data_IF_753554295644
#
_entry.id   IF_753554295644
#
_cell.length_a   1.000
_cell.length_b   1.000
_cell.length_c   1.000
_cell.angle_alpha   90.00
_cell.angle_beta   90.00
_cell.angle_gamma   90.00
#
_symmetry.space_group_name_H-M   'P 1'
#
loop_
_entity.id
_entity.type
_entity.pdbx_description
1 polymer ?
#
# COMPACT_ATOMS: atom_id res chain seq x y z
N UNK A 1 11.16 31.07 1.60
CA UNK A 1 10.12 30.07 1.38
C UNK A 1 10.28 29.06 -0.01
N UNK A 2 11.05 30.57 -1.19
CA UNK A 2 10.87 29.69 -2.41
C UNK A 2 12.03 28.77 -2.45
N UNK A 3 13.12 28.63 -1.78
CA UNK A 3 13.94 27.40 -1.51
C UNK A 3 13.74 26.04 -1.45
N UNK A 4 12.37 26.24 -0.20
CA UNK A 4 12.10 24.81 0.43
C UNK A 4 11.43 24.30 -0.47
N UNK A 5 10.13 24.93 -1.04
CA UNK A 5 9.26 23.90 -1.96
C UNK A 5 9.77 23.37 -3.24
N UNK A 6 11.49 23.57 -3.64
CA UNK A 6 12.23 23.75 -4.55
C UNK A 6 12.84 22.06 -4.11
N UNK A 7 13.36 21.90 -2.71
CA UNK A 7 14.18 20.90 -2.24
C UNK A 7 12.90 19.68 -2.44
N UNK A 8 11.91 20.09 -1.84
CA UNK A 8 10.54 18.91 -1.52
C UNK A 8 10.56 18.37 -3.12
N UNK A 9 10.13 19.50 -3.96
CA UNK A 9 10.16 18.97 -5.19
C UNK A 9 11.15 18.08 -5.88
N UNK A 10 12.06 18.29 -5.75
CA UNK A 10 13.02 17.53 -6.21
C UNK A 10 13.82 16.39 -5.62
N UNK A 11 12.90 15.90 -4.55
CA UNK A 11 12.40 15.02 -3.58
C UNK A 11 11.68 13.74 -3.99
N UNK A 12 10.70 14.55 -3.76
CA UNK A 12 9.52 14.02 -4.41
C UNK A 12 9.69 13.19 -6.02
N UNK A 13 10.60 14.05 -6.90
CA UNK A 13 10.56 13.94 -8.39
C UNK A 13 11.82 12.59 -8.36
N UNK A 14 12.59 12.16 -7.27
CA UNK A 14 13.43 11.46 -7.42
C UNK A 14 12.86 10.17 -6.66
N UNK A 15 11.81 10.43 -5.52
CA UNK A 15 11.54 9.25 -5.15
C UNK A 15 10.69 8.18 -5.79
N UNK A 16 9.69 9.75 -7.09
CA UNK A 16 8.75 9.08 -7.37
C UNK A 16 9.20 8.22 -8.87
N UNK A 17 10.18 8.25 -9.52
CA UNK A 17 10.82 7.30 -10.39
C UNK A 17 11.16 5.73 -10.26
N UNK A 18 11.57 5.67 -8.60
CA UNK A 18 11.65 4.44 -7.81
C UNK A 18 9.99 3.52 -8.02
N UNK A 19 9.18 4.42 -7.27
CA UNK A 19 8.07 3.97 -6.12
C UNK A 19 6.98 3.66 -7.68
N UNK A 20 6.96 4.82 -8.18
CA UNK A 20 6.12 4.65 -9.62
C UNK A 20 6.02 3.43 -10.18
N UNK A 21 6.46 2.68 -10.73
CA UNK A 21 6.26 1.39 -11.73
C UNK A 21 6.03 0.37 -10.64
N UNK A 22 5.79 0.16 -9.32
CA UNK A 22 5.03 -0.83 -8.19
C UNK A 22 3.62 -0.09 -8.50
N UNK A 23 3.90 0.65 -8.42
CA UNK A 23 2.07 1.23 -8.51
C UNK A 23 1.57 0.63 -9.66
N UNK A 24 2.06 1.12 -10.66
CA UNK A 24 1.68 0.78 -12.34
C UNK A 24 1.45 -0.83 -12.22
N UNK A 25 2.39 -1.02 -11.37
CA UNK A 25 2.40 -2.82 -11.72
C UNK A 25 1.16 -3.70 -10.76
N UNK A 26 0.78 -3.00 -9.47
CA UNK A 26 -0.47 -3.26 -8.61
C UNK A 26 -1.41 -2.58 -9.50
N UNK A 27 -1.36 -1.77 -9.53
CA UNK A 27 -3.14 -1.44 -11.00
C UNK A 27 -3.20 -2.06 -12.22
N UNK A 28 -1.88 -2.82 -12.58
CA UNK A 28 -1.96 -3.56 -14.26
C UNK A 28 -2.87 -4.80 -13.02
N UNK A 29 -2.10 -5.96 -12.34
CA UNK A 29 -2.19 -6.57 -11.45
C UNK A 29 -3.56 -6.59 -10.87
N UNK A 30 -4.30 -5.86 -10.21
CA UNK A 30 -5.63 -5.16 -9.83
C UNK A 30 -6.62 -5.26 -10.93
N UNK A 31 -6.39 -4.84 -12.71
CA UNK A 31 -7.18 -4.81 -13.52
C UNK A 31 -7.49 -6.34 -14.04
N UNK A 32 -6.35 -6.89 -13.73
CA UNK A 32 -6.25 -8.31 -14.58
C UNK A 32 -6.82 -9.16 -13.54
N UNK A 33 -7.11 -9.24 -12.25
CA UNK A 33 -7.43 -9.93 -11.27
C UNK A 33 -9.28 -9.88 -11.47
N UNK A 34 -9.84 -8.51 -11.73
CA UNK A 34 -10.96 -8.30 -12.08
C UNK A 34 -11.40 -8.90 -13.44
N UNK A 35 -10.98 -8.28 -14.45
CA UNK A 35 -11.46 -9.13 -15.80
C UNK A 35 -11.36 -10.62 -15.71
N UNK A 36 -10.36 -11.43 -14.94
CA UNK A 36 -10.48 -12.97 -14.85
C UNK A 36 -11.64 -13.11 -13.77
N UNK A 37 -12.23 -12.32 -13.12
CA UNK A 37 -13.39 -12.70 -11.96
C UNK A 37 -14.71 -12.42 -12.88
N UNK A 38 -14.95 -11.07 -13.18
CA UNK A 38 -15.94 -11.08 -14.80
C UNK A 38 -16.34 -11.74 -15.69
N UNK A 39 -14.95 -12.25 -16.14
CA UNK A 39 -15.27 -13.85 -17.19
C UNK A 39 -15.75 -14.64 -16.22
N UNK A 40 -15.04 -15.01 -15.18
CA UNK A 40 -15.34 -16.28 -14.60
C UNK A 40 -16.82 -16.16 -13.92
N UNK A 41 -17.30 -15.30 -13.30
CA UNK A 41 -18.99 -15.07 -12.81
C UNK A 41 -20.04 -14.97 -13.94
N UNK A 42 -19.47 -15.08 -15.24
CA UNK A 42 -20.71 -15.18 -16.51
C UNK A 42 -20.91 -16.13 -17.06
N UNK A 43 -19.72 -17.31 -17.14
CA UNK A 43 -20.07 -18.36 -17.13
C UNK A 43 -20.80 -19.28 -15.83
N UNK A 44 -21.71 -20.56 -16.60
CA UNK A 44 -22.29 -21.19 -15.72
C UNK A 44 -21.16 -21.99 -15.08
N UNK A 45 -20.48 -21.91 -14.21
CA UNK A 45 -19.62 -22.85 -13.62
C UNK A 45 -20.60 -24.29 -13.07
N UNK A 46 -20.10 -25.10 -13.33
CA UNK A 46 -20.08 -26.76 -13.12
C UNK A 46 -19.83 -26.51 -11.48
N UNK A 47 -20.19 -27.73 -11.01
CA UNK A 47 -19.73 -28.38 -9.65
C UNK A 47 -18.07 -27.93 -9.14
N UNK A 48 -17.69 -28.47 -10.12
CA UNK A 48 -15.85 -29.16 -10.46
C UNK A 48 -15.46 -27.70 -10.52
N UNK A 49 -15.88 -26.23 -10.92
CA UNK A 49 -15.16 -25.52 -11.67
C UNK A 49 -15.07 -24.69 -9.91
N UNK A 50 -16.25 -24.69 -9.36
CA UNK A 50 -16.27 -23.99 -7.93
C UNK A 50 -15.19 -24.03 -7.22
N UNK A 51 -14.55 -25.47 -6.96
CA UNK A 51 -13.33 -25.36 -6.04
C UNK A 51 -12.12 -24.76 -6.64
N UNK A 52 -11.85 -25.00 -8.27
CA UNK A 52 -11.00 -24.37 -8.57
C UNK A 52 -11.15 -22.81 -8.74
N UNK A 53 -12.33 -21.98 -8.91
CA UNK A 53 -12.37 -20.68 -8.66
C UNK A 53 -12.02 -20.33 -7.24
N UNK A 54 -12.78 -20.37 -5.92
CA UNK A 54 -12.05 -20.51 -5.06
C UNK A 54 -10.94 -20.63 -4.80
N UNK A 55 -9.84 -21.72 -5.20
CA UNK A 55 -8.47 -21.59 -4.58
C UNK A 55 -8.15 -20.49 -5.42
N UNK A 56 -8.67 -20.03 -6.85
CA UNK A 56 -7.76 -18.83 -7.36
C UNK A 56 -8.13 -17.47 -6.68
N UNK A 57 -9.41 -17.58 -6.17
CA UNK A 57 -9.89 -16.21 -5.34
C UNK A 57 -8.69 -15.91 -3.87
N UNK A 58 -8.46 -17.54 -3.57
CA UNK A 58 -7.59 -17.38 -2.30
C UNK A 58 -6.05 -16.66 -2.99
N UNK A 59 -5.55 -17.32 -3.41
CA UNK A 59 -3.88 -16.64 -4.74
C UNK A 59 -4.25 -15.73 -4.81
N UNK A 60 -5.19 -15.05 -5.38
CA UNK A 60 -5.44 -13.63 -5.88
C UNK A 60 -5.09 -12.80 -5.11
N UNK A 61 -5.84 -12.96 -3.82
CA UNK A 61 -6.00 -12.21 -2.48
C UNK A 61 -4.89 -12.04 -1.79
N UNK A 62 -4.41 -13.34 -1.66
CA UNK A 62 -2.57 -13.63 -1.07
C UNK A 62 -1.71 -13.33 -1.90
N UNK A 63 -1.79 -13.12 -3.46
CA UNK A 63 -0.92 -11.83 -4.03
C UNK A 63 -0.69 -10.84 -3.83
N UNK A 64 -1.56 -10.05 -3.82
CA UNK A 64 -2.04 -8.98 -3.82
C UNK A 64 -1.73 -8.66 -2.88
N UNK A 65 -1.71 -9.25 -1.33
CA UNK A 65 -1.23 -8.87 0.32
C UNK A 65 0.17 -8.60 -0.63
N UNK A 66 0.93 -9.51 -0.81
CA UNK A 66 2.42 -9.69 -0.71
C UNK A 66 2.62 -8.39 -1.87
N UNK A 67 2.43 -8.33 -2.58
CA UNK A 67 2.23 -6.83 -3.55
C UNK A 67 2.13 -5.80 -2.39
N UNK A 68 1.38 -5.71 -1.91
CA UNK A 68 1.22 -4.70 -0.91
C UNK A 68 2.36 -4.56 0.24
N UNK A 69 2.63 -5.52 0.48
CA UNK A 69 4.04 -5.32 1.71
C UNK A 69 5.34 -4.99 0.94
N UNK A 70 5.28 -5.87 -0.23
CA UNK A 70 6.53 -5.36 -1.18
C UNK A 70 6.80 -3.69 -1.30
N UNK A 71 5.37 -3.30 -1.82
CA UNK A 71 5.18 -1.64 -1.85
C UNK A 71 5.51 -0.75 -0.34
N UNK A 72 4.82 -1.34 0.45
CA UNK A 72 5.53 -0.35 1.69
C UNK A 72 6.79 -0.85 2.23
N UNK A 73 7.45 -2.29 2.03
CA UNK A 73 8.53 -1.89 2.70
C UNK A 73 9.72 -1.51 1.30
N UNK A 74 9.09 -1.32 -0.42
CA UNK A 74 9.50 -0.29 -1.35
C UNK A 74 9.68 0.99 -0.86
N UNK A 75 8.57 1.53 -0.18
CA UNK A 75 8.47 2.60 -0.28
C UNK A 75 9.30 3.52 1.38
N UNK A 76 9.42 2.20 2.36
CA UNK A 76 10.22 2.87 3.36
C UNK A 76 11.72 2.62 2.86
N UNK A 77 12.00 1.96 2.08
CA UNK A 77 13.32 1.77 1.63
C UNK A 77 13.87 2.62 0.91
N UNK A 78 13.05 3.78 -0.15
CA UNK A 78 13.55 4.56 -0.71
C UNK A 78 13.50 5.92 -0.17
N UNK A 79 12.79 6.06 0.90
CA UNK A 79 12.47 6.95 1.59
C UNK A 79 13.59 7.50 3.14
N UNK A 80 14.27 6.33 3.27
CA UNK A 80 14.87 5.77 4.49
C UNK A 80 16.69 5.89 3.11
N UNK A 81 16.51 5.81 1.85
CA UNK A 81 17.45 5.68 1.34
C UNK A 81 18.18 6.97 0.24
N UNK A 82 16.47 8.16 0.53
CA UNK A 82 16.65 8.92 -0.24
C UNK A 82 16.84 10.17 0.85
N UNK A 83 16.77 9.74 2.21
CA UNK A 83 17.20 10.91 3.17
C UNK A 83 18.45 10.85 3.56
N UNK A 84 19.20 9.63 3.42
CA UNK A 84 20.55 9.20 3.47
C UNK A 84 21.81 10.15 2.56
N UNK A 85 21.42 9.75 1.60
CA UNK A 85 21.70 10.26 0.24
C UNK A 85 21.92 12.02 0.47
N UNK A 86 20.76 12.77 0.39
CA UNK A 86 20.68 13.72 0.28
C UNK A 86 21.14 14.55 1.75
N UNK A 87 21.29 13.70 2.73
CA UNK A 87 22.39 14.50 3.84
C UNK A 87 23.49 14.29 3.71
N UNK A 88 23.99 12.59 3.97
CA UNK A 88 25.30 11.95 4.23
C UNK A 88 25.75 11.85 2.90
N UNK A 89 25.30 11.68 1.93
CA UNK A 89 25.95 11.42 0.54
C UNK A 89 26.47 12.67 -1.01
N UNK A 90 27.02 11.75 -1.47
CA UNK A 90 27.42 13.11 -2.49
C UNK A 90 26.64 14.63 -2.79
N UNK A 91 25.47 14.04 -2.26
CA UNK A 91 24.50 15.58 -2.70
C UNK A 91 24.22 16.23 -1.48
N UNK A 92 24.96 15.52 -0.43
CA UNK A 92 24.85 15.91 0.54
C UNK A 92 25.34 17.46 0.93
N UNK A 93 26.63 17.87 0.34
CA UNK A 93 27.23 19.47 0.57
C UNK A 93 26.46 20.19 0.27
N UNK A 94 25.83 19.99 -1.84
CA UNK A 94 24.74 20.95 -1.90
C UNK A 94 23.24 20.98 -0.67
N UNK A 95 23.20 20.10 -0.13
CA UNK A 95 21.26 20.18 0.69
C UNK A 95 22.15 21.08 1.85
N UNK A 96 23.43 20.87 2.35
CA UNK A 96 23.98 21.40 3.76
C UNK A 96 24.44 23.11 3.51
N UNK A 97 24.78 23.23 2.35
CA UNK A 97 25.23 24.55 1.95
C UNK A 97 23.55 25.50 1.75
N UNK A 98 23.25 25.01 1.02
CA UNK A 98 21.70 25.93 1.12
C UNK A 98 21.57 26.93 2.27
N UNK A 99 21.06 27.90 1.78
CA UNK A 99 20.96 29.28 2.61
C UNK A 99 19.89 29.25 3.46
N UNK A 100 19.09 28.12 3.70
CA UNK A 100 17.99 27.47 4.81
C UNK A 100 18.15 27.08 6.00
N UNK A 101 17.61 26.77 7.15
CA UNK A 101 18.13 26.16 7.78
C UNK A 101 17.58 24.81 7.94
N UNK A 102 19.10 24.40 8.95
CA UNK A 102 18.81 23.01 9.49
C UNK A 102 17.90 21.93 9.12
N UNK A 103 17.05 23.20 10.54
CA UNK A 103 15.29 22.34 10.42
C UNK A 103 14.37 22.23 9.33
N UNK A 104 14.37 23.51 8.60
CA UNK A 104 13.51 23.43 7.50
C UNK A 104 13.99 22.55 6.61
N UNK A 105 15.06 22.08 6.64
CA UNK A 105 15.70 20.88 5.75
C UNK A 105 15.21 19.69 6.06
N UNK A 106 15.33 19.12 7.63
CA UNK A 106 14.42 18.05 8.14
C UNK A 106 13.09 17.99 7.74
N UNK A 107 12.21 19.35 7.66
CA UNK A 107 11.06 19.45 7.68
C UNK A 107 10.80 19.11 6.00
N UNK A 108 11.10 19.21 5.28
CA UNK A 108 11.21 18.95 3.43
C UNK A 108 11.63 17.53 3.88
N UNK A 109 12.19 17.03 4.53
CA UNK A 109 12.52 15.35 4.18
C UNK A 109 11.34 14.92 4.86
N UNK A 110 10.73 15.25 6.00
CA UNK A 110 9.50 14.41 6.79
C UNK A 110 8.29 14.93 6.15
N UNK A 111 7.88 15.65 5.51
CA UNK A 111 6.95 15.98 4.29
C UNK A 111 6.58 15.19 3.71
N UNK A 112 7.89 15.45 2.69
CA UNK A 112 7.78 14.34 1.38
C UNK A 112 7.80 12.72 1.80
N UNK A 113 8.05 12.21 3.40
CA UNK A 113 8.02 11.07 3.81
C UNK A 113 6.43 10.60 3.67
N UNK A 114 5.88 11.58 4.65
CA UNK A 114 4.75 11.34 5.01
C UNK A 114 3.57 11.67 3.42
N UNK A 115 4.12 12.59 2.98
CA UNK A 115 3.12 12.58 1.74
C UNK A 115 2.98 11.20 0.88
N UNK A 116 4.80 10.61 0.90
CA UNK A 116 4.63 9.04 -0.23
C UNK A 116 3.76 7.74 0.57
N UNK A 117 3.72 7.68 1.88
CA UNK A 117 2.73 7.03 3.07
C UNK A 117 1.33 7.12 2.75
N UNK A 118 0.96 8.65 2.64
CA UNK A 118 -0.64 9.17 1.92
C UNK A 118 -0.59 8.76 0.57
N UNK A 119 -0.19 9.12 -0.36
CA UNK A 119 -0.21 8.50 -1.52
C UNK A 119 -0.11 6.49 -1.38
N UNK A 120 0.34 6.22 -0.91
CA UNK A 120 0.69 4.69 -0.87
C UNK A 120 -0.68 4.17 -0.33
N UNK A 121 -0.88 5.14 0.78
CA UNK A 121 -2.27 4.26 1.37
C UNK A 121 -3.97 4.75 0.50
N UNK A 122 -3.67 5.64 -0.28
CA UNK A 122 -4.68 6.11 -1.33
C UNK A 122 -4.38 5.09 -2.52
N UNK A 123 -3.48 4.58 -2.77
CA UNK A 123 -3.46 3.88 -4.18
C UNK A 123 -3.78 2.34 -3.64
N UNK A 124 -3.14 1.90 -2.25
CA UNK A 124 -4.10 1.05 -1.88
C UNK A 124 -5.69 1.00 -2.21
N UNK A 125 -6.22 2.03 -1.30
CA UNK A 125 -7.41 2.08 -1.27
C UNK A 125 -7.97 2.02 -2.41
N UNK A 126 -7.48 2.64 -3.68
CA UNK A 126 -8.49 3.14 -4.71
C UNK A 126 -8.18 1.27 -5.31
N UNK A 127 -6.74 0.34 -5.57
CA UNK A 127 -6.98 -0.60 -5.93
C UNK A 127 -7.46 -1.63 -5.73
N UNK A 128 -7.84 -1.76 -4.05
CA UNK A 128 -8.51 -2.58 -3.45
C UNK A 128 -10.19 -2.94 -4.20
N UNK A 129 -10.66 -1.84 -4.42
CA UNK A 129 -11.71 -2.35 -5.20
C UNK A 129 -12.06 -2.61 -6.19
N UNK A 130 -10.49 -3.28 -6.75
CA UNK A 130 -10.70 -4.17 -7.91
C UNK A 130 -10.35 -5.59 -7.67
N UNK A 131 -10.38 -5.75 -6.43
CA UNK A 131 -9.97 -7.39 -5.88
C UNK A 131 -11.25 -7.75 -5.41
N UNK A 132 -12.30 -6.45 -4.89
CA UNK A 132 -13.48 -7.47 -3.94
C UNK A 132 -14.44 -7.49 -5.11
N UNK A 133 -14.91 -8.73 -4.90
CA UNK A 133 -16.40 -9.17 -6.24
C UNK A 133 -17.42 -8.08 -5.45
N UNK A 134 -17.32 -6.62 -5.97
CA UNK A 134 -18.58 -5.92 -5.42
C UNK A 134 -20.18 -6.05 -5.97
N UNK A 135 -20.43 -7.02 -6.95
CA UNK A 135 -21.74 -7.16 -7.30
C UNK A 135 -22.03 -8.63 -6.34
N UNK A 136 -21.20 -9.47 -5.90
CA UNK A 136 -21.48 -10.05 -4.95
C UNK A 136 -21.68 -9.53 -3.51
N UNK A 137 -20.92 -8.72 -2.78
CA UNK A 137 -20.95 -7.82 -1.74
C UNK A 137 -22.28 -7.45 -1.82
N UNK A 138 -22.83 -6.50 -3.13
CA UNK A 138 -24.53 -5.40 -2.96
C UNK A 138 -25.41 -6.83 -3.36
N UNK A 139 -25.24 -7.72 -3.90
CA UNK A 139 -26.48 -8.80 -3.91
C UNK A 139 -26.44 -9.54 -3.05
N UNK A 140 -25.44 -10.02 -2.02
CA UNK A 140 -25.55 -10.43 -0.41
C UNK A 140 -26.09 -9.55 0.54
N UNK A 141 -26.42 -8.17 -0.04
CA UNK A 141 -27.08 -7.53 1.12
C UNK A 141 -26.49 -7.51 2.62
N UNK A 142 -25.28 -7.01 2.58
CA UNK A 142 -24.76 -6.89 3.34
C UNK A 142 -24.98 -6.14 4.46
N UNK A 143 -25.67 -5.11 4.06
CA UNK A 143 -26.26 -4.42 4.89
C UNK A 143 -27.12 -5.02 6.21
N UNK A 144 -27.36 -5.76 5.88
CA UNK A 144 -28.33 -6.62 7.61
C UNK A 144 -26.93 -7.24 8.43
N UNK A 145 -27.71 -6.95 10.04
CA UNK A 145 -27.33 -7.18 10.85
C UNK A 145 -26.52 -8.51 11.08
N UNK A 146 -27.39 -9.91 9.94
CA UNK A 146 -26.93 -10.94 9.54
C UNK A 146 -26.05 -11.34 9.00
N UNK A 147 -25.55 -10.73 7.94
CA UNK A 147 -24.54 -10.61 6.89
C UNK A 147 -22.96 -10.59 7.74
N UNK A 148 -22.94 -9.14 8.62
CA UNK A 148 -22.07 -8.71 9.41
C UNK A 148 -21.82 -10.11 10.23
N UNK A 149 -22.59 -10.66 11.08
CA UNK A 149 -22.19 -12.01 11.98
C UNK A 149 -21.37 -13.06 11.27
N UNK A 150 -22.00 -13.37 9.79
CA UNK A 150 -21.54 -14.48 8.85
C UNK A 150 -20.16 -14.17 8.56
N UNK A 151 -19.70 -13.01 8.19
CA UNK A 151 -18.99 -12.46 7.47
C UNK A 151 -17.50 -11.89 8.78
N UNK A 152 -17.95 -11.74 10.29
CA UNK A 152 -17.46 -11.82 11.27
C UNK A 152 -17.00 -13.51 11.29
N UNK A 153 -17.71 -14.04 11.66
CA UNK A 153 -17.29 -15.64 11.67
C UNK A 153 -16.65 -16.22 10.49
N UNK A 154 -16.95 -15.91 9.61
CA UNK A 154 -15.51 -16.33 8.20
C UNK A 154 -14.33 -15.35 8.15
N UNK A 155 -14.47 -14.22 8.36
CA UNK A 155 -13.15 -13.82 8.95
C UNK A 155 -12.33 -13.84 10.36
N UNK A 156 -12.66 -14.34 11.35
CA UNK A 156 -12.33 -15.18 12.29
C UNK A 156 -11.84 -16.29 12.17
N UNK A 157 -12.17 -17.24 11.31
CA UNK A 157 -12.10 -18.87 11.01
C UNK A 157 -11.19 -18.60 10.13
N UNK A 158 -11.04 -17.90 8.84
CA UNK A 158 -10.09 -17.82 7.63
C UNK A 158 -8.73 -17.49 8.05
N UNK A 159 -7.94 -18.45 7.89
CA UNK A 159 -6.50 -18.64 8.60
C UNK A 159 -5.29 -17.21 7.83
N UNK A 160 -5.94 -16.93 6.40
CA UNK A 160 -5.79 -15.79 5.53
C UNK A 160 -6.16 -14.38 6.25
N UNK A 161 -7.32 -14.50 6.58
CA UNK A 161 -7.61 -13.07 7.30
C UNK A 161 -6.51 -12.77 8.45
N UNK A 162 -6.81 -13.49 9.44
CA UNK A 162 -5.36 -13.52 10.42
C UNK A 162 -4.73 -12.79 10.53
N UNK A 163 -3.78 -14.05 9.25
CA UNK A 163 -2.30 -13.42 8.89
C UNK A 163 -2.51 -12.08 8.61
N UNK A 164 -3.03 -11.62 7.77
CA UNK A 164 -3.23 -10.28 7.00
C UNK A 164 -3.84 -9.16 8.25
N UNK A 165 -4.03 -9.50 9.43
CA UNK A 165 -4.57 -8.34 10.35
C UNK A 165 -3.27 -8.36 11.25
N UNK A 166 -2.82 -9.66 11.55
CA UNK A 166 -0.92 -9.81 12.10
C UNK A 166 -0.67 -8.94 11.73
N UNK A 167 0.03 -9.30 9.88
CA UNK A 167 0.77 -8.16 9.64
C UNK A 167 0.85 -7.08 9.59
N UNK A 168 -0.92 -6.25 9.37
CA UNK A 168 -1.30 -5.53 8.80
C UNK A 168 -0.43 -4.51 10.61
N UNK A 169 -0.96 -5.05 11.47
CA UNK A 169 -0.41 -5.12 12.95
C UNK A 169 1.04 -4.89 13.39
N UNK A 170 1.37 -5.81 12.88
CA UNK A 170 3.15 -6.13 13.05
C UNK A 170 3.93 -4.71 12.47
N UNK A 171 3.07 -3.90 11.36
CA UNK A 171 3.49 -2.85 10.39
C UNK A 171 3.05 -2.07 11.21
N UNK A 172 2.05 -1.66 11.88
CA UNK A 172 1.40 -0.73 12.48
C UNK A 172 2.56 -0.28 13.92
N UNK A 173 3.00 -1.57 14.46
CA UNK A 173 3.45 -1.79 15.94
C UNK A 173 4.98 -1.25 15.41
N UNK A 174 5.30 -1.55 14.60
CA UNK A 174 7.11 -1.15 13.61
C UNK A 174 6.51 0.35 13.48
N UNK A 175 5.90 0.84 12.99
CA UNK A 175 5.66 2.59 12.75
C UNK A 175 5.41 3.43 13.72
N UNK A 176 4.65 3.15 14.80
CA UNK A 176 4.52 3.23 16.68
C UNK A 176 6.15 3.38 16.99
N UNK A 177 6.94 2.40 16.87
CA UNK A 177 8.56 2.32 17.53
C UNK A 177 9.22 3.22 16.29
N UNK A 178 9.35 3.40 15.61
CA UNK A 178 10.00 4.43 14.52
C UNK A 178 9.31 6.15 15.32
N UNK A 179 8.17 6.01 15.41
CA UNK A 179 7.53 7.56 16.29
C UNK A 179 8.54 7.46 17.01
N UNK A 180 8.55 6.32 18.12
CA UNK A 180 8.99 6.56 19.34
C UNK A 180 9.72 7.01 19.21
N UNK A 181 11.08 6.55 18.88
CA UNK A 181 12.71 6.67 18.33
C UNK A 181 12.86 8.03 18.00
N UNK A 182 11.66 8.60 17.47
CA UNK A 182 12.13 9.97 17.09
C UNK A 182 11.72 11.49 17.56
N UNK A 183 10.96 10.70 19.01
CA UNK A 183 10.39 11.85 19.52
C UNK A 183 11.11 11.68 21.35
N UNK A 184 11.66 10.42 21.55
CA UNK A 184 12.68 10.51 22.62
C UNK A 184 14.65 10.60 22.26
#
# INVERSE_FOLDING_TARGET
MKNLGKLIKYDFMDASKLIIPFYIGMGVMGIVIRIFWFVLLNEKIDDRIKISTGVFQFMSYFGYVVVIIGIILMTYYVVIIRYYRSIYGNEGYLTNTLPIETYEIILAKLITFISWFIVNGIIIFFTFWFIIPLEEVFKANIFRPEAFREIEMILRHSVGTTLIIGIISLLVMTIEKYYFYFFV
#
